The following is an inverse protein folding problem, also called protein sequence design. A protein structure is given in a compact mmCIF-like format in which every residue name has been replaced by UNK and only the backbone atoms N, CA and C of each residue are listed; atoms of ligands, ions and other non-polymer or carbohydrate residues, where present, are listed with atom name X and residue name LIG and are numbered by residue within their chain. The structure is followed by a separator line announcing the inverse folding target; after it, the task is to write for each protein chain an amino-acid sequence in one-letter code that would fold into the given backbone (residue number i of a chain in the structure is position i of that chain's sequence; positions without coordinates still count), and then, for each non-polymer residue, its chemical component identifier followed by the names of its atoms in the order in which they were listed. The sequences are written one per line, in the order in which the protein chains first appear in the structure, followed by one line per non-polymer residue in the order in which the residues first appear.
data_IF_688795440053
#
_entry.id   IF_688795440053
#
_cell.length_a   1.000
_cell.length_b   1.000
_cell.length_c   1.000
_cell.angle_alpha   90.00
_cell.angle_beta   90.00
_cell.angle_gamma   90.00
#
_symmetry.space_group_name_H-M   'P 1'
#
loop_
_entity.id
_entity.type
_entity.pdbx_description
1 polymer ?
#
# COMPACT_ATOMS: atom_id res chain seq x y z
N UNK A 1 2.03 -22.94 -0.89
CA UNK A 1 2.25 -22.10 0.53
C UNK A 1 1.43 -20.63 0.31
N UNK A 2 0.59 -20.53 1.65
CA UNK A 2 -0.42 -19.41 1.65
C UNK A 2 0.01 -17.61 1.89
N UNK A 3 -0.03 -17.12 1.03
CA UNK A 3 0.54 -15.40 1.30
C UNK A 3 -0.32 -15.65 2.14
N UNK A 4 0.15 -14.55 3.25
CA UNK A 4 -1.13 -14.13 4.61
C UNK A 4 -2.27 -12.89 4.30
N UNK A 5 -3.02 -13.51 4.65
CA UNK A 5 -4.58 -12.34 4.15
C UNK A 5 -4.10 -10.71 4.50
N UNK A 6 -3.48 -11.03 5.40
CA UNK A 6 -2.73 -8.93 5.96
C UNK A 6 -2.08 -8.40 4.26
N UNK A 7 -1.17 -9.52 3.61
CA UNK A 7 -0.26 -9.22 2.65
C UNK A 7 -1.15 -8.87 1.55
N UNK A 8 -2.64 -9.63 0.60
CA UNK A 8 -3.02 -9.97 -0.29
C UNK A 8 -4.47 -7.73 0.10
N UNK A 9 -4.77 -7.69 1.27
CA UNK A 9 -4.95 -6.85 1.86
C UNK A 9 -4.27 -5.47 1.32
N UNK A 10 -2.62 -5.53 1.84
CA UNK A 10 -2.21 -4.14 1.24
C UNK A 10 -1.94 -3.94 -0.10
N UNK A 11 -1.79 -5.41 -0.92
CA UNK A 11 -1.85 -5.26 -2.91
C UNK A 11 -2.58 -4.50 -3.11
N UNK A 12 -3.96 -4.95 -2.63
CA UNK A 12 -4.99 -4.37 -3.16
C UNK A 12 -5.35 -3.17 -3.00
N UNK A 13 -5.14 -2.78 -1.56
CA UNK A 13 -5.54 -1.19 -1.24
C UNK A 13 -4.50 -0.35 -1.39
N UNK A 14 -3.27 -0.43 -1.90
CA UNK A 14 -2.34 0.43 -2.18
C UNK A 14 -2.37 1.01 -3.79
N UNK A 15 -2.61 0.41 -4.95
CA UNK A 15 -3.41 0.53 -6.22
C UNK A 15 -4.74 1.21 -6.20
N UNK A 16 -5.63 0.84 -5.13
CA UNK A 16 -6.93 1.46 -4.70
C UNK A 16 -6.64 2.95 -4.49
N UNK A 17 -5.92 3.06 -3.36
CA UNK A 17 -5.60 4.51 -3.07
C UNK A 17 -4.68 5.19 -4.10
N UNK A 18 -4.22 4.94 -4.44
CA UNK A 18 -3.73 5.49 -5.88
C UNK A 18 -4.06 6.21 -7.15
N UNK A 19 -5.66 4.86 -7.46
CA UNK A 19 -6.41 5.55 -7.60
C UNK A 19 -7.25 6.69 -7.54
N UNK A 20 -7.86 6.73 -6.32
CA UNK A 20 -7.95 8.00 -5.97
C UNK A 20 -7.78 8.80 -6.11
N UNK A 21 -6.20 9.04 -5.71
CA UNK A 21 -5.29 10.16 -5.44
C UNK A 21 -5.18 10.69 -6.98
N UNK A 22 -4.81 10.13 -7.61
CA UNK A 22 -4.82 10.43 -9.22
C UNK A 22 -6.19 11.06 -9.71
N UNK A 23 -7.06 10.83 -8.97
CA UNK A 23 -8.87 10.87 -9.22
C UNK A 23 -8.75 12.74 -8.77
N UNK A 24 -8.01 12.34 -7.74
CA UNK A 24 -8.14 13.96 -7.18
C UNK A 24 -7.36 15.13 -7.30
N UNK A 25 -5.96 14.76 -7.63
CA UNK A 25 -5.18 15.71 -8.28
C UNK A 25 -5.54 16.06 -9.92
N UNK A 26 -6.01 15.30 -10.62
CA UNK A 26 -6.67 15.85 -11.96
C UNK A 26 -8.18 16.50 -11.73
N UNK A 27 -8.63 16.14 -10.69
CA UNK A 27 -10.44 16.61 -10.69
C UNK A 27 -10.00 18.15 -10.37
N UNK A 28 -10.87 18.78 -11.37
CA UNK A 28 -11.33 20.59 -10.79
C UNK A 28 -12.19 21.25 -9.79
N UNK A 29 -12.39 20.57 -8.96
CA UNK A 29 -13.50 20.13 -7.58
C UNK A 29 -12.87 20.27 -6.55
N UNK A 30 -12.15 21.16 -6.48
CA UNK A 30 -11.22 20.89 -5.03
C UNK A 30 -12.20 22.36 -3.71
N UNK A 31 -12.43 23.22 -4.54
CA UNK A 31 -13.13 24.06 -4.15
C UNK A 31 -14.65 24.38 -4.62
N UNK A 32 -15.47 24.44 -4.09
CA UNK A 32 -16.72 24.89 -5.21
C UNK A 32 -17.32 26.21 -4.68
N UNK A 33 -17.43 27.62 -5.41
CA UNK A 33 -17.58 28.74 -5.22
C UNK A 33 -18.97 29.16 -5.96
N UNK A 34 -19.73 29.75 -5.07
CA UNK A 34 -21.51 29.36 -5.79
C UNK A 34 -22.00 31.00 -5.40
N UNK A 35 -22.73 31.62 -6.08
CA UNK A 35 -23.09 33.00 -5.56
C UNK A 35 -22.23 33.90 -5.46
N UNK A 36 -21.09 34.18 -6.97
CA UNK A 36 -20.39 35.23 -6.68
C UNK A 36 -21.20 36.61 -7.50
N UNK A 37 -20.32 37.88 -7.94
CA UNK A 37 -21.29 38.91 -8.16
C UNK A 37 -21.55 39.48 -9.28
N UNK A 38 -21.38 37.98 -10.30
CA UNK A 38 -21.61 38.29 -11.81
C UNK A 38 -22.38 37.11 -12.10
N UNK A 39 -22.59 36.06 -11.77
CA UNK A 39 -22.61 35.04 -11.81
C UNK A 39 -24.62 34.70 -11.67
N UNK A 40 -25.11 33.93 -12.84
CA UNK A 40 -26.83 33.47 -12.45
C UNK A 40 -26.40 32.63 -11.57
N UNK A 41 -27.55 32.55 -10.44
CA UNK A 41 -27.71 31.56 -9.19
C UNK A 41 -27.56 30.55 -9.46
N UNK A 42 -27.12 30.09 -10.47
CA UNK A 42 -27.44 28.84 -10.99
C UNK A 42 -25.94 28.19 -11.47
N UNK A 43 -25.05 29.05 -11.58
CA UNK A 43 -23.41 28.78 -11.68
C UNK A 43 -22.80 28.38 -10.52
N UNK A 44 -22.07 27.39 -10.84
CA UNK A 44 -21.00 26.51 -10.05
C UNK A 44 -19.61 26.73 -10.65
N UNK A 45 -18.56 27.51 -10.12
CA UNK A 45 -17.21 27.72 -10.75
C UNK A 45 -16.33 26.82 -9.25
N UNK A 46 -15.72 25.51 -9.82
CA UNK A 46 -15.27 24.54 -9.26
C UNK A 46 -13.66 24.84 -9.50
N UNK A 47 -12.96 25.20 -8.32
CA UNK A 47 -11.33 25.34 -8.40
C UNK A 47 -10.88 24.06 -8.27
N UNK A 48 -9.77 23.57 -9.33
CA UNK A 48 -9.11 22.73 -9.01
C UNK A 48 -7.78 23.00 -8.50
N UNK A 49 -6.83 22.57 -8.52
CA UNK A 49 -5.18 22.45 -8.39
C UNK A 49 -4.65 22.70 -9.61
N UNK A 50 -5.11 22.38 -10.73
CA UNK A 50 -5.04 22.36 -12.06
C UNK A 50 -6.03 23.49 -13.12
N UNK A 51 -6.42 22.92 -12.70
CA UNK A 51 -7.86 23.94 -13.65
C UNK A 51 -8.66 24.40 -12.73
N UNK A 52 -9.94 25.62 -13.35
CA UNK A 52 -10.60 26.04 -12.92
C UNK A 52 -12.34 25.92 -14.09
N UNK A 53 -13.24 25.19 -13.40
CA UNK A 53 -14.38 25.13 -14.07
C UNK A 53 -15.16 25.76 -13.65
N UNK A 54 -16.35 26.56 -14.53
CA UNK A 54 -17.82 27.03 -14.82
C UNK A 54 -19.30 26.25 -15.25
N UNK A 55 -19.34 25.58 -14.25
CA UNK A 55 -21.04 25.04 -14.72
C UNK A 55 -22.06 25.41 -14.33
N UNK A 56 -22.91 25.87 -15.22
CA UNK A 56 -24.26 26.30 -15.14
C UNK A 56 -25.11 24.72 -15.16
N UNK A 57 -25.97 24.92 -13.66
CA UNK A 57 -27.10 23.83 -13.51
C UNK A 57 -27.87 23.84 -14.49
N UNK A 58 -28.76 25.21 -14.63
CA UNK A 58 -29.93 24.61 -16.07
C UNK A 58 -29.77 24.58 -17.41
N UNK A 59 -28.53 25.08 -17.77
CA UNK A 59 -27.97 24.29 -19.41
C UNK A 59 -26.71 23.46 -18.95
N UNK A 60 -26.61 22.87 -18.39
CA UNK A 60 -25.36 21.44 -18.86
C UNK A 60 -24.62 21.97 -18.98
N UNK A 61 -24.17 23.08 -19.29
CA UNK A 61 -22.93 23.62 -19.50
C UNK A 61 -21.67 23.75 -19.23
N UNK A 62 -20.79 23.12 -19.26
CA UNK A 62 -19.50 23.15 -18.40
C UNK A 62 -18.37 24.24 -19.31
N UNK A 63 -17.44 24.66 -18.87
CA UNK A 63 -16.96 25.77 -19.29
C UNK A 63 -15.54 25.84 -18.75
N UNK A 64 -14.26 24.55 -19.08
CA UNK A 64 -12.96 24.81 -18.14
C UNK A 64 -11.83 25.06 -18.94
N UNK A 65 -10.88 25.72 -18.59
CA UNK A 65 -9.62 26.25 -18.85
C UNK A 65 -9.95 27.87 -18.42
N UNK A 66 -10.17 28.59 -17.27
CA UNK A 66 -10.13 29.77 -16.93
C UNK A 66 -9.13 29.89 -16.13
N UNK A 67 -8.37 31.22 -16.16
CA UNK A 67 -7.17 31.63 -15.46
C UNK A 67 -7.52 32.17 -14.62
N UNK A 68 -7.11 32.15 -13.33
CA UNK A 68 -7.34 32.52 -11.95
C UNK A 68 -5.93 32.76 -11.56
N UNK A 69 -5.24 33.82 -12.26
CA UNK A 69 -3.39 34.14 -11.33
C UNK A 69 -3.71 34.35 -9.65
N UNK A 70 -4.30 34.90 -9.24
CA UNK A 70 -4.04 35.17 -7.75
C UNK A 70 -4.76 34.04 -7.00
N UNK A 71 -5.48 33.17 -7.62
CA UNK A 71 -5.51 31.50 -7.18
C UNK A 71 -4.73 30.93 -7.15
N UNK A 72 -4.09 30.82 -8.80
CA UNK A 72 -2.92 29.82 -8.58
C UNK A 72 -1.37 30.19 -8.34
N UNK A 73 -1.12 31.11 -7.75
CA UNK A 73 -0.34 32.04 -7.13
C UNK A 73 -0.13 31.76 -5.83
N UNK A 74 -1.39 31.76 -4.97
CA UNK A 74 -1.59 31.14 -3.47
C UNK A 74 -0.46 29.59 -3.30
N UNK A 75 0.20 30.43 -2.24
CA UNK A 75 1.28 29.66 -1.66
C UNK A 75 0.56 27.92 -1.62
N UNK A 76 -1.00 28.30 -0.50
CA UNK A 76 -2.10 26.64 -0.47
C UNK A 76 -1.85 25.77 -1.71
N UNK A 77 -2.01 26.16 -3.02
CA UNK A 77 -2.57 25.95 -4.37
C UNK A 77 -1.18 25.22 -5.09
N UNK A 78 0.09 25.87 -4.60
CA UNK A 78 1.49 25.70 -4.99
C UNK A 78 2.17 24.46 -4.44
N UNK A 79 1.91 24.75 -2.93
CA UNK A 79 2.17 23.11 -2.08
C UNK A 79 1.63 21.89 -2.66
N UNK A 80 -0.09 22.15 -2.45
CA UNK A 80 -0.52 21.07 -2.97
C UNK A 80 -0.43 20.51 -3.96
N UNK A 81 0.26 21.16 -5.19
CA UNK A 81 0.57 20.49 -6.09
C UNK A 81 1.79 19.54 -6.58
N UNK A 82 3.08 20.32 -5.77
CA UNK A 82 3.81 19.54 -5.39
C UNK A 82 3.87 18.48 -4.66
N UNK A 83 3.20 18.20 -3.44
CA UNK A 83 2.98 17.41 -2.75
C UNK A 83 2.39 16.14 -3.16
N UNK A 84 1.08 16.97 -4.14
CA UNK A 84 0.50 15.31 -4.64
C UNK A 84 1.20 15.03 -5.45
N UNK A 85 1.64 15.08 -6.09
CA UNK A 85 2.35 14.75 -7.65
C UNK A 85 3.66 14.01 -6.34
N UNK A 86 4.66 14.30 -5.87
CA UNK A 86 5.08 13.29 -4.84
C UNK A 86 4.82 12.29 -4.42
N UNK A 87 3.40 12.69 -3.67
CA UNK A 87 2.79 11.42 -2.82
C UNK A 87 2.51 10.39 -3.69
N UNK A 88 1.91 10.70 -5.36
CA UNK A 88 1.84 9.85 -6.58
C UNK A 88 3.44 8.95 -6.90
N UNK A 89 3.86 10.02 -7.00
CA UNK A 89 5.56 9.07 -7.60
C UNK A 89 6.01 8.09 -6.23
N UNK A 90 5.88 8.50 -5.21
CA UNK A 90 6.47 7.96 -4.15
C UNK A 90 5.45 6.26 -3.90
N UNK A 91 4.45 6.46 -4.13
CA UNK A 91 2.92 5.65 -4.12
C UNK A 91 3.50 4.76 -5.45
N UNK A 92 3.60 4.98 -6.33
CA UNK A 92 4.12 4.03 -7.38
C UNK A 92 5.15 3.31 -7.26
N UNK A 93 6.47 4.44 -6.91
CA UNK A 93 7.34 3.52 -6.51
C UNK A 93 7.41 2.57 -5.21
N UNK A 94 6.51 2.61 -4.46
CA UNK A 94 6.25 1.83 -3.30
C UNK A 94 5.34 0.64 -4.00
N UNK A 95 4.66 0.44 -4.72
CA UNK A 95 3.98 -0.50 -5.37
C UNK A 95 4.97 -1.36 -6.32
N UNK A 96 5.71 -0.66 -6.79
CA UNK A 96 6.40 -1.12 -7.96
C UNK A 96 7.40 -2.21 -7.01
N UNK A 97 8.04 -1.24 -5.73
CA UNK A 97 8.62 -2.15 -4.71
C UNK A 97 8.30 -3.46 -3.86
N UNK A 98 6.66 -3.15 -3.90
CA UNK A 98 5.79 -4.19 -2.95
C UNK A 98 6.36 -5.30 -4.47
N UNK A 99 4.99 -4.73 -5.89
CA UNK A 99 5.66 -6.50 -6.72
C UNK A 99 7.00 -6.83 -6.96
N UNK A 100 7.73 -6.46 -6.54
CA UNK A 100 9.14 -7.03 -7.17
C UNK A 100 9.26 -7.76 -5.29
N UNK A 101 8.88 -7.20 -4.11
CA UNK A 101 9.10 -8.09 -3.04
C UNK A 101 8.17 -9.46 -3.18
N UNK A 102 7.12 -9.41 -3.76
CA UNK A 102 6.03 -10.60 -3.99
C UNK A 102 6.98 -11.60 -4.76
N UNK A 103 7.26 -11.59 -5.69
CA UNK A 103 7.95 -12.05 -6.36
C UNK A 103 6.62 -12.72 -7.64
N UNK A 104 5.91 -12.52 -8.10
CA UNK A 104 5.26 -13.20 -9.08
C UNK A 104 6.13 -14.27 -9.84
N UNK A 105 7.63 -14.42 -9.86
CA UNK A 105 8.17 -15.45 -10.74
C UNK A 105 8.78 -16.08 -9.20
N UNK A 106 8.87 -16.69 -8.80
CA UNK A 106 9.91 -17.34 -7.78
C UNK A 106 9.19 -18.03 -6.46
N UNK A 107 9.25 -19.01 -5.46
CA UNK A 107 8.60 -19.47 -4.56
C UNK A 107 8.61 -19.35 -3.25
N UNK A 108 9.36 -18.15 -3.11
CA UNK A 108 9.53 -17.79 -1.72
C UNK A 108 9.87 -15.86 -1.60
N UNK A 109 8.70 -15.30 -1.52
CA UNK A 109 8.55 -13.89 -1.23
C UNK A 109 9.41 -13.69 -0.28
N UNK A 110 10.31 -12.20 -0.48
CA UNK A 110 11.03 -11.46 0.43
C UNK A 110 10.17 -10.58 1.20
N UNK A 111 10.10 -10.89 2.51
CA UNK A 111 9.15 -10.27 3.55
C UNK A 111 9.95 -8.91 3.72
N UNK A 112 11.32 -8.66 3.69
CA UNK A 112 11.88 -7.54 3.88
C UNK A 112 11.51 -6.59 3.29
N UNK A 113 11.91 -6.84 1.77
CA UNK A 113 11.13 -6.25 0.51
C UNK A 113 9.99 -5.19 0.78
N UNK A 114 8.91 -6.22 1.07
CA UNK A 114 7.27 -5.92 1.20
C UNK A 114 7.15 -4.68 2.19
N UNK A 115 7.73 -5.16 3.59
CA UNK A 115 7.85 -4.41 4.71
C UNK A 115 8.27 -2.91 4.61
N UNK A 116 9.30 -2.82 3.42
CA UNK A 116 9.95 -1.81 2.93
C UNK A 116 9.14 -0.78 2.12
N UNK A 117 8.56 -1.51 1.81
CA UNK A 117 7.53 -1.12 0.24
C UNK A 117 6.43 -0.57 1.08
N UNK A 118 5.87 -1.54 2.29
CA UNK A 118 4.85 -0.94 3.33
C UNK A 118 4.96 0.61 3.64
N UNK A 119 6.07 0.82 4.00
CA UNK A 119 6.92 1.53 5.06
C UNK A 119 6.66 2.97 3.91
N UNK A 120 7.47 2.90 2.83
CA UNK A 120 7.07 3.93 1.45
C UNK A 120 5.71 4.25 1.17
N UNK A 121 5.01 3.45 1.09
CA UNK A 121 2.88 3.75 0.89
C UNK A 121 2.88 4.39 1.77
N UNK A 122 3.54 3.73 3.28
CA UNK A 122 2.28 4.66 4.27
C UNK A 122 2.97 6.27 4.50
N UNK A 123 3.72 6.63 4.06
CA UNK A 123 4.72 7.66 4.04
C UNK A 123 4.05 8.35 2.93
N UNK A 124 3.67 7.60 1.71
CA UNK A 124 3.17 8.25 0.95
C UNK A 124 1.68 9.33 1.19
N UNK A 125 0.98 8.02 1.51
CA UNK A 125 -0.28 8.20 2.39
C UNK A 125 -0.65 9.75 3.16
N UNK A 126 0.78 9.73 4.12
CA UNK A 126 0.84 11.05 5.12
C UNK A 126 1.49 11.66 4.39
N UNK A 127 2.11 12.64 2.82
CA UNK A 127 1.70 12.90 1.75
C UNK A 127 0.90 13.42 1.75
N UNK A 128 -0.05 12.79 1.08
CA UNK A 128 -1.30 13.21 0.98
C UNK A 128 -2.22 13.80 2.05
N UNK A 129 -2.33 13.58 3.02
CA UNK A 129 -3.26 13.86 4.07
C UNK A 129 -2.74 15.54 4.46
N UNK A 130 -1.57 15.82 4.97
CA UNK A 130 -0.75 17.08 4.48
C UNK A 130 -1.43 18.24 4.00
N UNK A 131 -1.25 18.15 2.57
CA UNK A 131 -1.92 19.08 1.63
C UNK A 131 -3.33 19.17 1.73
N UNK A 132 -4.30 18.26 1.62
CA UNK A 132 -5.83 17.77 2.00
C UNK A 132 -6.11 18.71 3.46
N UNK A 133 -5.41 18.25 4.63
CA UNK A 133 -5.86 19.04 5.50
C UNK A 133 -5.33 20.51 5.27
N UNK A 134 -4.56 20.88 5.19
CA UNK A 134 -4.23 22.53 4.77
C UNK A 134 -4.56 23.17 3.87
N UNK A 135 -5.34 22.49 2.67
CA UNK A 135 -6.35 23.14 2.03
C UNK A 135 -7.05 23.31 2.52
N UNK A 136 -8.37 22.54 2.84
CA UNK A 136 -9.22 22.34 3.73
C UNK A 136 -9.15 23.55 4.87
N UNK A 137 -8.32 23.68 5.62
CA UNK A 137 -8.13 24.12 6.88
C UNK A 137 -7.89 25.75 6.55
N UNK A 138 -7.82 26.01 5.30
CA UNK A 138 -7.50 27.61 4.76
C UNK A 138 -8.33 28.11 3.51
N UNK A 139 -9.30 27.56 3.61
CA UNK A 139 -10.22 27.10 2.07
C UNK A 139 -10.87 28.53 2.27
N UNK A 140 -10.81 29.51 3.17
CA UNK A 140 -11.39 30.63 3.07
C UNK A 140 -10.66 31.80 2.56
N UNK A 141 -9.22 31.54 3.01
CA UNK A 141 -8.18 32.52 2.89
C UNK A 141 -7.72 32.85 1.64
N UNK A 142 -7.92 31.31 0.82
CA UNK A 142 -7.19 31.00 -0.74
C UNK A 142 -8.14 32.00 -0.98
N UNK A 143 -7.55 33.13 -2.19
CA UNK A 143 -7.74 34.43 -3.00
C UNK A 143 -8.56 33.48 -3.87
N UNK A 144 -9.86 34.16 -4.01
CA UNK A 144 -10.73 33.91 -5.35
C UNK A 144 -10.80 35.29 -6.18
N UNK A 145 -10.82 35.72 -7.33
CA UNK A 145 -10.92 36.81 -8.12
C UNK A 145 -12.37 37.56 -8.14
N UNK A 146 -13.31 36.30 -7.97
CA UNK A 146 -15.00 36.82 -7.24
C UNK A 146 -14.65 36.54 -5.83
N UNK A 147 -15.60 38.08 -5.24
CA UNK A 147 -16.26 37.51 -3.64
C UNK A 147 -17.12 36.87 -3.45
N UNK A 148 -17.95 36.08 -2.82
CA UNK A 148 -18.55 35.19 -2.63
C UNK A 148 -18.93 34.68 -1.31
N UNK A 149 -20.24 34.67 -1.02
CA UNK A 149 -20.67 34.31 -0.23
C UNK A 149 -20.89 32.73 0.88
N UNK A 150 -20.63 32.25 -0.26
CA UNK A 150 -20.92 30.72 0.00
C UNK A 150 -19.77 29.66 -0.79
N UNK A 151 -18.79 28.83 -0.10
CA UNK A 151 -17.73 28.40 -0.39
C UNK A 151 -17.79 27.11 0.18
N UNK A 152 -17.53 26.13 -0.53
CA UNK A 152 -17.54 24.37 -0.29
C UNK A 152 -16.14 24.11 -0.50
N UNK A 153 -15.89 22.66 0.61
CA UNK A 153 -15.13 21.71 -0.25
C UNK A 153 -15.70 20.93 -1.35
N UNK A 154 -14.48 20.84 -2.13
CA UNK A 154 -15.66 20.06 -3.53
C UNK A 154 -15.22 18.58 -3.45
N UNK A 155 -15.93 17.70 -3.86
CA UNK A 155 -15.55 16.33 -3.90
C UNK A 155 -14.52 15.71 -4.31
N UNK A 156 -13.30 16.02 -4.81
CA UNK A 156 -11.82 16.03 -5.22
C UNK A 156 -11.17 15.67 -3.87
N UNK A 157 -11.12 16.82 -2.57
CA UNK A 157 -10.89 16.75 -1.34
C UNK A 157 -11.57 15.46 -1.06
N UNK A 158 -12.42 15.26 -0.89
CA UNK A 158 -13.18 14.00 -0.12
C UNK A 158 -12.73 12.78 -0.71
N UNK A 159 -12.79 12.69 -2.26
CA UNK A 159 -11.82 11.35 -2.78
C UNK A 159 -10.23 11.34 -2.14
N UNK A 160 -9.75 12.29 -2.19
CA UNK A 160 -8.34 12.41 -1.86
C UNK A 160 -8.22 12.00 -0.11
N UNK A 161 -9.10 12.41 0.70
CA UNK A 161 -8.91 11.31 2.04
C UNK A 161 -9.40 10.15 1.82
N UNK A 162 -9.94 9.98 0.91
CA UNK A 162 -10.34 8.12 0.90
C UNK A 162 -8.98 7.50 0.69
N UNK A 163 -8.74 8.13 -0.50
CA UNK A 163 -7.61 7.26 -1.30
C UNK A 163 -6.15 7.55 0.02
N UNK A 164 -6.26 8.10 0.57
CA UNK A 164 -5.10 8.42 1.50
C UNK A 164 -5.69 7.33 2.56
N UNK A 165 -6.40 7.30 2.65
CA UNK A 165 -6.26 6.12 4.17
C UNK A 165 -6.67 4.69 3.54
N UNK A 166 -7.02 4.47 2.27
CA UNK A 166 -6.31 3.59 1.18
C UNK A 166 -5.15 2.96 1.35
N UNK A 167 -4.53 3.83 1.24
CA UNK A 167 -2.71 3.84 1.53
C UNK A 167 -2.20 3.83 2.55
N UNK A 168 -2.43 4.50 3.84
CA UNK A 168 -1.83 4.39 5.03
C UNK A 168 -2.62 2.73 5.29
N UNK A 169 -3.70 2.20 5.33
CA UNK A 169 -3.91 1.31 5.55
C UNK A 169 -3.13 0.10 5.20
N UNK A 170 -3.43 0.54 3.53
CA UNK A 170 -2.53 -0.51 2.77
C UNK A 170 -0.73 -0.57 2.83
N UNK A 171 -0.33 0.38 3.33
CA UNK A 171 1.15 0.18 4.06
C UNK A 171 1.40 -0.17 5.16
N UNK A 172 0.43 0.08 5.59
CA UNK A 172 0.55 -0.29 7.19
C UNK A 172 0.26 -2.03 7.43
N UNK A 173 -0.58 -2.74 6.30
CA UNK A 173 -0.80 -3.86 6.27
C UNK A 173 0.41 -4.77 5.77
N UNK A 174 1.26 -3.96 4.77
CA UNK A 174 2.75 -4.30 4.30
C UNK A 174 3.39 -4.93 5.85
N UNK A 175 3.62 -3.34 6.42
CA UNK A 175 4.45 -3.76 7.88
C UNK A 175 4.45 -4.58 8.15
N UNK A 176 2.99 -4.53 8.89
CA UNK A 176 2.30 -6.01 9.81
C UNK A 176 3.20 -7.00 9.35
N UNK A 177 2.64 -7.60 8.11
CA UNK A 177 3.40 -8.84 7.45
C UNK A 177 4.82 -9.04 7.53
N UNK A 178 5.87 -8.01 7.46
CA UNK A 178 6.98 -7.98 8.19
C UNK A 178 7.28 -8.16 9.54
N UNK A 179 7.03 -7.88 10.38
CA UNK A 179 6.54 -8.22 11.33
C UNK A 179 6.31 -9.53 12.04
N UNK A 180 5.15 -10.09 11.39
CA UNK A 180 4.06 -11.09 12.06
C UNK A 180 5.59 -12.38 11.33
N UNK A 181 6.16 -12.33 10.04
CA UNK A 181 7.24 -12.80 9.82
C UNK A 181 8.40 -12.96 10.63
N UNK A 182 9.46 -11.72 11.19
CA UNK A 182 10.09 -11.63 12.40
C UNK A 182 9.91 -12.87 13.42
N UNK A 183 8.54 -12.30 14.05
CA UNK A 183 8.40 -13.19 14.70
C UNK A 183 8.51 -14.63 14.80
N UNK A 184 7.60 -15.64 13.73
CA UNK A 184 8.34 -16.69 13.26
C UNK A 184 8.96 -17.06 13.41
N UNK A 185 10.10 -16.91 13.19
CA UNK A 185 11.46 -17.07 12.84
C UNK A 185 12.16 -17.89 13.76
N UNK A 186 11.93 -16.95 15.25
CA UNK A 186 12.86 -17.19 16.19
C UNK A 186 12.97 -18.79 16.84
N UNK A 187 11.18 -19.48 16.98
CA UNK A 187 10.94 -20.73 17.74
C UNK A 187 12.17 -21.88 16.97
N UNK A 188 12.52 -21.34 15.78
CA UNK A 188 13.92 -22.36 15.16
C UNK A 188 15.06 -22.48 16.00
N UNK A 189 15.60 -21.15 16.29
CA UNK A 189 16.38 -21.03 17.61
C UNK A 189 16.80 -21.75 18.83
N UNK A 190 16.11 -22.22 19.47
CA UNK A 190 15.13 -22.87 20.48
C UNK A 190 15.17 -24.48 20.35
N UNK A 191 14.57 -24.87 19.25
CA UNK A 191 15.06 -26.22 19.15
C UNK A 191 16.12 -26.41 18.43
N UNK A 192 17.26 -26.28 18.34
CA UNK A 192 18.27 -26.75 17.73
C UNK A 192 19.53 -26.26 19.01
N UNK A 193 18.88 -25.23 19.82
CA UNK A 193 19.82 -24.82 21.04
C UNK A 193 19.58 -26.37 21.85
N UNK A 194 18.36 -26.80 22.60
CA UNK A 194 18.02 -27.72 22.77
C UNK A 194 17.94 -29.36 22.02
N UNK A 195 18.59 -29.59 21.02
CA UNK A 195 19.10 -30.55 20.51
C UNK A 195 20.64 -30.61 20.95
N UNK A 196 21.02 -30.19 20.80
CA UNK A 196 22.58 -29.56 21.29
C UNK A 196 22.81 -29.73 22.94
N UNK A 197 22.02 -29.74 23.81
CA UNK A 197 22.29 -29.87 24.90
C UNK A 197 21.72 -31.36 25.28
N UNK A 198 20.94 -32.22 24.31
CA UNK A 198 20.34 -33.53 24.55
C UNK A 198 21.59 -34.60 23.81
N UNK A 199 22.07 -34.31 23.27
CA UNK A 199 23.54 -35.02 22.83
C UNK A 199 24.66 -35.28 23.71
N UNK A 200 24.88 -34.13 24.58
CA UNK A 200 25.96 -34.24 25.60
C UNK A 200 25.79 -34.62 26.72
N UNK A 201 24.64 -35.51 26.82
CA UNK A 201 24.13 -36.70 28.45
C UNK A 201 24.00 -37.77 27.74
N UNK A 202 24.46 -38.14 26.56
CA UNK A 202 24.57 -39.93 26.33
C UNK A 202 25.57 -40.55 27.29
N UNK A 203 25.33 -41.30 28.78
CA UNK A 203 25.59 -42.14 29.36
C UNK A 203 26.92 -43.26 28.01
N UNK A 204 27.98 -43.61 28.90
CA UNK A 204 28.76 -44.41 27.96
C UNK A 204 28.24 -45.87 27.83
N UNK A 205 28.73 -46.26 26.56
CA UNK A 205 27.66 -47.43 25.95
C UNK A 205 28.75 -48.57 26.76
N UNK A 206 27.91 -49.55 27.23
CA UNK A 206 28.77 -51.24 27.89
C UNK A 206 29.53 -51.58 26.88
N UNK A 207 30.61 -51.92 26.86
CA UNK A 207 31.76 -52.38 26.22
C UNK A 207 30.86 -54.09 25.91
N UNK A 208 31.16 -54.35 24.72
CA UNK A 208 30.97 -55.77 24.00
C UNK A 208 31.53 -56.52 24.24
N UNK A 209 31.48 -57.86 24.85
CA UNK A 209 31.95 -59.11 25.11
C UNK A 209 32.46 -59.57 23.44
N UNK A 210 33.21 -59.90 22.85
CA UNK A 210 33.27 -60.47 21.61
C UNK A 210 33.54 -62.01 21.75
N UNK A 211 32.67 -62.99 21.78
CA UNK A 211 32.85 -64.40 21.77
C UNK A 211 32.91 -65.04 20.29
N UNK A 212 33.88 -65.45 19.92
CA UNK A 212 33.78 -66.06 18.15
C UNK A 212 33.40 -67.72 18.43
N UNK A 213 32.89 -67.75 16.79
CA UNK A 213 32.16 -68.44 16.50
C UNK A 213 30.63 -68.94 16.49
N UNK A 214 30.20 -68.78 15.20
CA UNK A 214 29.91 -69.83 13.98
C UNK A 214 29.36 -69.41 13.19
N UNK A 215 29.31 -70.34 12.06
CA UNK A 215 29.73 -70.06 10.64
C UNK A 215 28.34 -71.09 10.16
N UNK A 216 27.49 -70.45 9.84
CA UNK A 216 26.10 -71.46 8.78
C UNK A 216 25.80 -70.49 7.82
N UNK A 217 25.59 -70.46 6.79
CA UNK A 217 25.10 -70.27 5.71
C UNK A 217 23.54 -70.40 5.25
N UNK A 218 22.98 -69.51 4.78
CA UNK A 218 21.54 -69.25 4.31
C UNK A 218 21.32 -68.06 3.55
N UNK A 219 20.02 -68.16 2.78
CA UNK A 219 20.26 -67.56 1.39
C UNK A 219 19.70 -66.29 1.28
N UNK A 220 20.06 -65.48 0.34
CA UNK A 220 19.90 -64.70 -0.05
C UNK A 220 18.28 -63.66 -0.22
N UNK A 221 17.72 -63.00 0.01
CA UNK A 221 16.36 -62.54 -0.03
C UNK A 221 16.43 -61.24 -0.79
N UNK A 222 16.04 -61.05 -1.93
CA UNK A 222 16.26 -59.49 -2.77
C UNK A 222 14.60 -59.44 -2.43
N UNK A 223 14.81 -57.84 -2.12
CA UNK A 223 13.52 -57.01 -2.10
C UNK A 223 13.19 -56.76 -3.48
N UNK A 224 11.80 -57.29 -4.01
CA UNK A 224 10.47 -57.29 -4.78
C UNK A 224 10.01 -55.78 -4.96
N UNK A 225 10.43 -55.05 -5.76
CA UNK A 225 9.95 -53.83 -6.50
C UNK A 225 8.42 -53.72 -6.47
N UNK A 226 7.46 -52.93 -5.93
CA UNK A 226 6.12 -52.79 -6.01
C UNK A 226 6.05 -52.10 -7.11
N UNK A 227 5.07 -52.08 -8.09
CA UNK A 227 4.57 -51.45 -9.15
C UNK A 227 4.02 -50.25 -9.05
N UNK A 228 3.90 -49.53 -10.09
CA UNK A 228 3.84 -48.03 -10.05
C UNK A 228 1.92 -47.98 -10.52
N UNK A 229 1.17 -47.63 -9.87
CA UNK A 229 -0.68 -47.32 -10.36
C UNK A 229 -0.48 -46.26 -10.86
N UNK A 230 -0.60 -45.88 -12.53
CA UNK A 230 -1.05 -44.74 -12.61
C UNK A 230 -2.53 -45.11 -12.85
N UNK A 231 -3.73 -44.32 -12.30
CA UNK A 231 -5.04 -43.61 -13.09
C UNK A 231 -5.45 -43.18 -11.88
N UNK A 232 -6.03 -41.50 -12.91
CA UNK A 232 -7.15 -40.57 -12.88
C UNK A 232 -6.67 -39.43 -11.58
#
# INVERSE_FOLDING_TARGET
MRTPAVMVIGIVLAPCGLIFLITTTAAPAWKDVRKYESAAEDEVRQQGIWDICEESESTHSRQCGLTDTDYFKAQVVRVARGMMIASLAVTALGIGLASLGIRCWDEDPNYLLSGLSGLVIFAAGVLSIIPLSWYTNNINDVPTATQSSDMRVGYAVALGFIGSCFELMGGFSLVLSFFHFCKKKDPASNYYANRSNKHDNKTPAPQSHTNPLEVTDGPSYLPKSSPFDADL
#
